data_IF_870867935606
#
_entry.id   IF_870867935606
#
_cell.length_a   1.000
_cell.length_b   1.000
_cell.length_c   1.000
_cell.angle_alpha   90.00
_cell.angle_beta   90.00
_cell.angle_gamma   90.00
#
_symmetry.space_group_name_H-M   'P 1'
#
loop_
_entity.id
_entity.type
_entity.pdbx_description
1 polymer ?
#
# COMPACT_ATOMS: atom_id res chain seq x y z
N UNK A 1 1.16 -13.78 16.61
CA UNK A 1 1.40 -11.85 16.41
C UNK A 1 1.00 -11.71 14.90
N UNK A 2 0.30 -11.08 14.10
CA UNK A 2 0.41 -11.14 13.01
C UNK A 2 0.63 -9.59 12.71
N UNK A 3 1.17 -8.90 11.66
CA UNK A 3 1.12 -7.80 10.84
C UNK A 3 1.73 -7.68 9.56
N UNK A 4 0.93 -6.76 8.83
CA UNK A 4 1.57 -6.85 7.56
C UNK A 4 1.86 -5.10 7.37
N UNK A 5 1.63 -4.40 8.33
CA UNK A 5 2.09 -2.66 8.92
C UNK A 5 2.48 -2.55 10.29
N UNK A 6 3.39 -1.03 9.79
CA UNK A 6 3.79 -0.57 10.96
C UNK A 6 3.21 -0.14 12.14
N UNK A 7 1.95 -0.27 12.77
CA UNK A 7 0.62 0.10 13.29
C UNK A 7 1.53 0.55 14.91
N UNK A 8 2.78 -0.20 14.97
CA UNK A 8 3.37 0.45 16.47
C UNK A 8 3.87 1.52 15.92
N UNK A 9 3.90 2.59 14.90
CA UNK A 9 4.62 3.94 14.35
C UNK A 9 3.21 4.53 15.21
N UNK A 10 1.65 3.87 14.87
CA UNK A 10 0.41 5.20 15.22
C UNK A 10 0.53 5.47 16.69
N UNK A 11 0.90 4.23 17.53
CA UNK A 11 1.11 5.16 18.76
C UNK A 11 2.55 5.62 19.32
N UNK A 12 3.20 5.12 19.21
CA UNK A 12 4.76 6.06 19.36
C UNK A 12 4.39 7.22 18.47
N UNK A 13 4.46 7.87 17.54
CA UNK A 13 4.52 9.11 17.06
C UNK A 13 2.67 9.75 16.94
N UNK A 14 2.26 9.31 18.14
CA UNK A 14 1.06 9.80 18.27
C UNK A 14 0.87 11.06 18.86
N UNK A 15 0.10 12.24 18.18
CA UNK A 15 -0.01 13.79 18.95
C UNK A 15 -0.67 13.90 20.18
N UNK A 16 -0.97 12.74 20.66
CA UNK A 16 -1.53 12.64 22.10
C UNK A 16 -0.61 12.10 22.84
N UNK A 17 0.19 13.28 23.90
CA UNK A 17 0.99 12.62 25.08
C UNK A 17 0.75 11.53 25.78
N UNK A 18 -0.88 11.85 26.50
CA UNK A 18 -1.28 10.47 26.80
C UNK A 18 -1.25 9.15 26.27
N UNK A 19 -1.62 8.98 25.01
CA UNK A 19 -1.34 8.16 24.28
C UNK A 19 -0.22 7.41 23.79
N UNK A 20 0.78 8.20 23.86
CA UNK A 20 1.81 8.30 23.23
C UNK A 20 2.39 7.31 24.73
N UNK A 21 2.69 8.10 25.76
CA UNK A 21 3.02 7.32 27.45
C UNK A 21 2.13 6.15 27.59
N UNK A 22 0.99 5.69 27.42
CA UNK A 22 0.20 4.50 28.22
C UNK A 22 0.83 3.39 26.72
N UNK A 23 0.42 3.44 25.41
CA UNK A 23 0.44 3.10 24.02
C UNK A 23 1.82 2.63 23.54
N UNK A 24 2.87 3.90 23.35
CA UNK A 24 4.19 3.36 22.90
C UNK A 24 4.77 1.99 23.08
N UNK A 25 4.50 1.52 23.66
CA UNK A 25 5.22 0.30 24.22
C UNK A 25 4.23 -1.16 24.17
N UNK A 26 3.10 -1.11 23.54
CA UNK A 26 1.78 -1.98 23.79
C UNK A 26 2.38 -2.80 22.87
N UNK A 27 2.74 -2.92 21.37
CA UNK A 27 3.46 -3.95 20.44
C UNK A 27 4.28 -4.55 20.88
N UNK A 28 5.56 -3.88 21.47
CA UNK A 28 6.96 -4.63 21.61
C UNK A 28 6.60 -5.68 22.90
N UNK A 29 5.46 -5.46 24.05
CA UNK A 29 4.87 -6.12 25.10
C UNK A 29 4.05 -6.98 24.80
N UNK A 30 3.55 -6.86 23.34
CA UNK A 30 2.48 -8.07 22.82
C UNK A 30 3.78 -8.92 22.29
N UNK A 31 4.74 -8.65 21.66
CA UNK A 31 5.77 -9.55 20.70
C UNK A 31 6.12 -9.86 21.52
N UNK A 32 6.80 -9.74 22.63
CA UNK A 32 7.58 -10.59 23.72
C UNK A 32 7.15 -11.97 24.50
N UNK A 33 5.33 -11.57 24.61
CA UNK A 33 4.81 -12.34 25.01
C UNK A 33 4.42 -13.60 23.89
N UNK A 34 3.89 -13.29 22.56
CA UNK A 34 3.74 -14.24 21.18
C UNK A 34 4.84 -15.29 21.86
N UNK A 35 4.19 -16.48 21.27
CA UNK A 35 4.80 -17.94 21.20
C UNK A 35 5.24 -17.75 19.01
N UNK A 36 5.12 -17.17 18.35
CA UNK A 36 5.19 -16.51 17.15
C UNK A 36 4.71 -15.64 16.66
N UNK A 37 6.01 -14.40 16.03
CA UNK A 37 5.30 -13.53 15.25
C UNK A 37 5.47 -13.89 14.10
N UNK A 38 4.30 -13.35 13.02
CA UNK A 38 4.30 -13.10 11.46
C UNK A 38 4.51 -12.18 11.16
N UNK A 39 5.42 -11.50 10.45
CA UNK A 39 5.46 -10.43 9.37
C UNK A 39 5.67 -10.77 7.95
N UNK A 40 5.03 -9.62 6.99
CA UNK A 40 4.90 -9.73 5.83
C UNK A 40 6.73 -8.87 5.06
N UNK A 41 7.23 -8.24 5.61
CA UNK A 41 8.70 -7.31 4.77
C UNK A 41 9.88 -7.56 5.89
N UNK A 42 10.70 -6.88 5.23
CA UNK A 42 12.04 -7.43 6.11
C UNK A 42 12.04 -5.87 7.20
N UNK A 43 11.21 -4.57 7.15
CA UNK A 43 11.23 -3.51 8.05
C UNK A 43 10.67 -4.42 8.89
N UNK A 44 9.57 -5.06 9.08
CA UNK A 44 8.83 -5.27 10.08
C UNK A 44 9.42 -6.21 11.08
N UNK A 45 10.22 -7.20 10.33
CA UNK A 45 11.30 -8.32 10.69
C UNK A 45 12.26 -7.61 12.03
N UNK A 46 12.77 -6.52 11.42
CA UNK A 46 13.76 -6.07 12.05
C UNK A 46 13.19 -5.56 13.10
N UNK A 47 12.34 -4.73 12.98
CA UNK A 47 11.62 -3.93 13.97
C UNK A 47 11.19 -4.97 15.30
N UNK A 48 10.61 -6.07 14.69
CA UNK A 48 10.53 -7.40 15.54
C UNK A 48 11.64 -7.82 16.21
N UNK A 49 12.37 -8.30 16.00
CA UNK A 49 13.90 -8.36 16.69
C UNK A 49 13.99 -7.32 17.47
N UNK A 50 14.37 -5.75 16.97
CA UNK A 50 14.84 -4.90 17.95
C UNK A 50 14.00 -5.17 19.36
N UNK A 51 12.44 -5.54 19.04
CA UNK A 51 11.53 -5.67 20.35
C UNK A 51 11.58 -6.39 21.24
N UNK A 52 12.20 -7.28 20.78
CA UNK A 52 12.71 -8.77 21.42
C UNK A 52 11.36 -10.17 21.13
N UNK A 53 11.11 -9.84 19.55
CA UNK A 53 10.10 -11.30 19.71
C UNK A 53 11.16 -12.42 19.61
N UNK A 54 10.30 -13.40 20.26
CA UNK A 54 11.62 -15.10 20.36
C UNK A 54 11.69 -15.44 18.80
N UNK A 55 9.84 -15.69 18.64
CA UNK A 55 10.12 -16.63 17.48
C UNK A 55 9.37 -15.68 15.89
N UNK A 56 10.19 -15.59 15.05
CA UNK A 56 9.10 -14.62 13.66
C UNK A 56 9.92 -15.41 12.60
N UNK A 57 8.44 -15.75 11.88
CA UNK A 57 8.27 -15.90 10.21
C UNK A 57 8.15 -14.74 9.53
N UNK A 58 8.55 -14.64 8.52
CA UNK A 58 8.89 -13.82 7.40
C UNK A 58 8.22 -14.31 6.59
N UNK A 59 6.77 -14.22 6.38
CA UNK A 59 5.85 -14.33 5.31
C UNK A 59 5.22 -13.51 4.60
N UNK A 60 5.43 -12.97 3.44
CA UNK A 60 4.92 -11.93 2.31
C UNK A 60 3.33 -12.16 2.50
N UNK A 61 2.74 -10.99 1.89
CA UNK A 61 1.87 -10.95 1.66
C UNK A 61 1.40 -11.80 0.26
N UNK A 62 0.60 -12.97 -0.42
CA UNK A 62 0.46 -13.63 -1.40
C UNK A 62 -0.66 -12.79 -1.87
N UNK A 63 -0.94 -13.11 -3.12
CA UNK A 63 -2.29 -13.49 -4.18
C UNK A 63 -3.08 -14.90 -4.66
N UNK A 64 -3.90 -14.90 -5.09
CA UNK A 64 -5.25 -16.16 -5.03
C UNK A 64 -4.23 -16.35 -6.95
N UNK A 65 -3.78 -17.34 -7.50
CA UNK A 65 -2.98 -16.61 -8.55
C UNK A 65 -4.91 -17.68 -9.78
N UNK A 66 -5.59 -18.05 -8.81
CA UNK A 66 -6.89 -18.83 -9.47
C UNK A 66 -7.72 -17.62 -9.69
N UNK A 67 -7.58 -16.46 -8.99
CA UNK A 67 -8.12 -15.05 -9.16
C UNK A 67 -7.24 -14.06 -10.26
N UNK A 68 -5.97 -14.04 -10.22
CA UNK A 68 -5.41 -13.14 -11.02
C UNK A 68 -4.55 -13.86 -11.91
N UNK A 69 -5.21 -13.98 -13.12
CA UNK A 69 -5.03 -14.66 -14.05
C UNK A 69 -4.38 -13.65 -15.64
N UNK A 70 -3.28 -13.93 -15.58
CA UNK A 70 -2.26 -12.95 -16.60
C UNK A 70 -3.26 -12.88 -17.83
N UNK A 71 -3.91 -11.44 -17.91
CA UNK A 71 -4.59 -11.34 -19.34
C UNK A 71 -3.83 -10.50 -20.64
N UNK A 72 -4.40 -10.65 -21.51
CA UNK A 72 -3.73 -9.82 -22.34
C UNK A 72 -3.42 -8.33 -22.14
N UNK A 73 -2.74 -7.57 -22.89
CA UNK A 73 -2.80 -6.33 -22.48
C UNK A 73 -3.82 -5.77 -23.46
N UNK A 74 -4.69 -4.47 -22.42
CA UNK A 74 -5.73 -4.06 -22.67
C UNK A 74 -5.48 -3.09 -24.10
N UNK A 75 -6.53 -3.43 -24.68
CA UNK A 75 -6.42 -2.01 -26.21
C UNK A 75 -6.77 -0.39 -25.32
N UNK A 76 -6.65 0.53 -26.04
CA UNK A 76 -6.70 2.12 -26.15
C UNK A 76 -5.78 3.06 -25.30
N UNK A 77 -5.97 4.01 -25.05
CA UNK A 77 -4.91 4.56 -24.59
C UNK A 77 -3.90 3.67 -23.14
N UNK A 78 -2.68 4.55 -22.89
CA UNK A 78 -1.75 3.73 -22.16
C UNK A 78 -2.65 4.05 -20.61
N UNK A 79 -2.82 2.89 -20.05
CA UNK A 79 -3.24 3.15 -18.31
C UNK A 79 -2.42 2.81 -17.40
N UNK A 80 -2.21 3.53 -16.83
CA UNK A 80 -1.12 3.63 -15.26
C UNK A 80 -2.40 2.85 -14.32
N UNK A 81 -2.39 2.08 -13.55
CA UNK A 81 -3.23 1.65 -12.48
C UNK A 81 -2.48 2.05 -11.00
N UNK A 82 -3.57 2.35 -10.21
CA UNK A 82 -3.21 2.89 -8.78
C UNK A 82 -4.77 2.02 -7.82
N UNK A 83 -4.21 1.49 -7.29
CA UNK A 83 -5.25 0.74 -5.90
C UNK A 83 -4.92 0.87 -4.26
N UNK A 84 -6.13 1.41 -3.68
CA UNK A 84 -5.40 1.99 -2.46
C UNK A 84 -6.88 2.42 -1.62
N UNK A 85 -6.51 3.28 -0.54
CA UNK A 85 -7.64 3.87 0.07
C UNK A 85 -7.32 5.00 0.19
N UNK A 86 -8.33 6.02 -0.08
CA UNK A 86 -8.61 7.39 -0.16
C UNK A 86 -7.58 8.41 0.67
N UNK A 87 -7.27 7.71 2.13
CA UNK A 87 -6.04 8.07 2.34
C UNK A 87 -4.65 8.08 2.05
N UNK A 88 -4.07 6.40 1.59
CA UNK A 88 -3.05 6.44 0.10
C UNK A 88 -2.89 6.88 -0.60
N UNK A 89 -4.13 7.40 -1.82
CA UNK A 89 -3.69 8.21 -3.32
C UNK A 89 -3.41 9.35 -2.63
N UNK A 90 -3.27 10.15 -1.63
CA UNK A 90 -2.67 11.51 -1.61
C UNK A 90 -1.22 11.33 -1.99
N UNK A 91 -0.52 10.00 -1.91
CA UNK A 91 0.98 9.72 -2.30
C UNK A 91 0.85 9.76 -3.75
N UNK A 92 -0.37 9.38 -4.65
CA UNK A 92 -0.45 9.70 -5.99
C UNK A 92 0.41 11.08 -6.23
N UNK A 93 0.15 12.44 -5.73
CA UNK A 93 0.37 13.72 -5.90
C UNK A 93 1.86 13.82 -5.97
N UNK A 94 2.73 13.12 -5.39
CA UNK A 94 4.23 12.43 -5.85
C UNK A 94 4.55 13.04 -7.27
N UNK A 95 3.81 11.91 -7.99
CA UNK A 95 3.90 11.84 -9.33
C UNK A 95 2.90 12.84 -10.60
N UNK A 96 2.74 14.30 -9.56
CA UNK A 96 1.10 14.85 -10.36
C UNK A 96 2.12 15.58 -11.81
N UNK A 97 3.42 15.90 -11.85
CA UNK A 97 4.41 16.46 -12.05
C UNK A 97 4.61 15.35 -13.60
N UNK A 98 5.74 14.01 -13.01
CA UNK A 98 6.10 13.56 -14.60
C UNK A 98 4.53 12.82 -14.93
N UNK A 99 3.55 12.57 -14.54
CA UNK A 99 2.09 12.17 -14.92
C UNK A 99 1.45 13.26 -16.25
N UNK A 100 1.57 14.98 -15.98
CA UNK A 100 1.25 15.31 -16.22
C UNK A 100 2.01 15.52 -17.74
N UNK A 101 3.26 15.48 -17.54
CA UNK A 101 4.60 15.34 -18.52
C UNK A 101 3.81 14.47 -19.84
N UNK A 102 3.84 13.13 -19.05
CA UNK A 102 3.47 12.12 -19.65
C UNK A 102 2.36 11.76 -20.33
N UNK A 103 1.43 12.73 -20.31
CA UNK A 103 -0.02 13.02 -20.57
C UNK A 103 -0.01 13.88 -21.56
N UNK A 104 1.15 15.00 -21.94
CA UNK A 104 1.33 15.70 -23.37
C UNK A 104 2.21 15.10 -24.42
N UNK A 105 2.71 13.84 -23.83
CA UNK A 105 3.10 12.89 -25.21
C UNK A 105 2.30 12.07 -25.94
N UNK A 106 1.13 11.80 -25.09
CA UNK A 106 0.56 11.05 -25.62
C UNK A 106 -0.98 10.33 -24.91
N UNK A 107 -2.42 9.92 -25.67
CA UNK A 107 -2.78 9.56 -24.64
C UNK A 107 -2.81 8.52 -23.54
N UNK A 108 -3.30 9.35 -22.27
CA UNK A 108 -2.55 8.50 -20.94
C UNK A 108 -4.26 8.91 -19.94
N UNK A 109 -4.26 7.53 -19.59
CA UNK A 109 -5.65 7.55 -18.61
C UNK A 109 -4.53 6.98 -17.16
N UNK A 110 -5.07 7.76 -16.06
CA UNK A 110 -4.89 7.10 -14.81
C UNK A 110 -6.01 6.44 -13.81
N UNK A 111 -5.34 5.33 -14.07
CA UNK A 111 -6.57 4.56 -13.23
C UNK A 111 -6.93 4.17 -11.84
N UNK A 112 -7.51 5.14 -11.03
CA UNK A 112 -7.64 5.22 -9.20
C UNK A 112 -8.66 3.84 -8.65
N UNK A 113 -7.98 2.99 -8.33
CA UNK A 113 -9.55 1.95 -7.42
C UNK A 113 -8.95 2.65 -6.03
N UNK A 114 -10.35 2.21 -5.66
CA UNK A 114 -10.79 2.31 -3.77
C UNK A 114 -10.48 3.88 -3.43
N UNK A 115 -10.86 4.78 -4.56
CA UNK A 115 -10.48 6.27 -3.75
C UNK A 115 -11.34 7.21 -4.85
N UNK A 116 -12.53 6.98 -4.27
CA UNK A 116 -13.74 7.83 -5.49
C UNK A 116 -13.35 9.39 -5.64
N UNK A 117 -13.79 9.46 -6.92
CA UNK A 117 -13.97 10.63 -6.87
C UNK A 117 -12.02 11.81 -6.86
N UNK A 118 -11.47 10.86 -6.76
CA UNK A 118 -9.96 11.03 -7.20
C UNK A 118 -9.70 12.01 -8.72
N UNK A 119 -9.41 13.05 -8.34
CA UNK A 119 -8.97 13.77 -9.60
C UNK A 119 -7.43 14.40 -9.95
N UNK A 120 -6.76 14.58 -10.79
CA UNK A 120 -5.49 15.07 -11.01
C UNK A 120 -5.64 16.31 -11.70
N UNK A 121 -5.78 17.53 -11.75
CA UNK A 121 -4.98 18.44 -12.99
C UNK A 121 -4.52 18.18 -13.97
N UNK A 122 -4.68 18.22 -15.09
CA UNK A 122 -3.45 17.78 -16.38
C UNK A 122 -3.73 16.53 -16.33
N UNK A 123 -4.21 15.13 -15.88
CA UNK A 123 -4.23 14.22 -16.07
C UNK A 123 -5.61 13.54 -16.42
N UNK A 124 -5.97 12.78 -17.24
CA UNK A 124 -7.15 12.19 -17.29
C UNK A 124 -7.39 11.37 -16.10
N UNK A 125 -8.05 11.29 -15.44
CA UNK A 125 -8.37 10.14 -14.42
C UNK A 125 -9.70 9.63 -14.61
N UNK A 126 -9.71 7.77 -14.05
CA UNK A 126 -10.57 7.01 -14.06
C UNK A 126 -10.49 7.02 -12.60
N UNK A 127 -11.71 7.21 -11.77
CA UNK A 127 -11.86 6.66 -10.56
C UNK A 127 -12.96 5.78 -9.90
N UNK A 128 -12.79 4.49 -9.30
CA UNK A 128 -13.72 3.56 -9.17
C UNK A 128 -13.54 3.17 -8.12
N UNK A 129 -15.12 2.76 -7.50
CA UNK A 129 -14.42 2.12 -5.88
C UNK A 129 -14.10 0.68 -6.19
N UNK A 130 -13.99 0.41 -4.92
CA UNK A 130 -13.05 -0.73 -4.76
C UNK A 130 -14.15 -2.21 -4.45
N UNK A 131 -14.40 -3.19 -4.49
CA UNK A 131 -14.74 -4.29 -4.17
C UNK A 131 -13.78 -6.01 -4.74
N UNK A 132 -13.70 -6.62 -3.73
CA UNK A 132 -12.73 -7.83 -3.51
C UNK A 132 -13.53 -8.46 -5.21
N UNK A 133 -14.30 -8.88 -5.52
CA UNK A 133 -15.31 -9.31 -6.51
C UNK A 133 -14.32 -8.64 -8.03
N UNK A 134 -14.64 -7.88 -7.88
CA UNK A 134 -13.61 -6.57 -9.26
C UNK A 134 -12.38 -6.53 -9.59
N UNK A 135 -11.68 -6.50 -8.30
CA UNK A 135 -10.13 -5.88 -7.95
C UNK A 135 -9.15 -6.50 -9.50
N UNK A 136 -9.03 -8.28 -9.04
CA UNK A 136 -8.55 -8.67 -10.25
C UNK A 136 -8.73 -8.04 -12.04
N UNK A 137 -10.45 -8.51 -12.18
CA UNK A 137 -10.41 -7.38 -13.64
C UNK A 137 -10.09 -6.11 -13.78
N UNK A 138 -10.37 -5.40 -12.50
CA UNK A 138 -9.71 -3.83 -12.97
C UNK A 138 -8.13 -3.81 -12.80
N UNK A 139 -7.48 -4.27 -12.19
CA UNK A 139 -6.16 -4.58 -12.41
C UNK A 139 -5.37 -4.74 -14.01
N UNK A 140 -6.31 -6.06 -14.31
CA UNK A 140 -6.26 -6.28 -16.02
C UNK A 140 -6.34 -5.05 -16.56
N UNK A 141 -7.26 -4.50 -16.50
CA UNK A 141 -7.40 -2.93 -17.65
C UNK A 141 -5.97 -2.35 -17.83
N UNK A 142 -5.20 -2.53 -16.62
CA UNK A 142 -3.87 -1.63 -16.29
C UNK A 142 -3.01 -1.99 -17.37
N UNK A 143 -1.87 -1.12 -18.16
CA UNK A 143 -0.57 -1.35 -18.58
C UNK A 143 0.41 -1.57 -17.73
N UNK A 144 0.44 -0.60 -16.48
CA UNK A 144 1.85 -0.36 -15.74
C UNK A 144 0.81 -0.57 -14.12
N UNK A 145 1.28 -1.02 -13.34
CA UNK A 145 0.93 -0.73 -11.73
C UNK A 145 2.07 0.35 -11.15
N UNK A 146 1.46 1.24 -10.64
CA UNK A 146 2.44 2.31 -9.50
C UNK A 146 1.95 2.32 -7.82
N UNK A 147 2.70 2.41 -6.95
CA UNK A 147 2.39 2.42 -5.77
C UNK A 147 3.63 3.36 -5.05
N UNK A 148 3.52 4.84 -5.64
CA UNK A 148 4.40 5.91 -5.06
C UNK A 148 4.42 6.03 -3.42
N UNK A 149 5.54 5.85 -3.33
CA UNK A 149 5.63 5.83 -1.42
C UNK A 149 6.64 7.01 -1.14
N UNK A 150 6.17 7.33 0.02
CA UNK A 150 7.48 9.22 0.30
C UNK A 150 8.14 8.20 1.34
N UNK A 151 9.37 8.64 1.39
CA UNK A 151 10.32 8.34 2.06
C UNK A 151 10.04 8.59 3.58
N UNK A 152 9.52 7.49 4.40
CA UNK A 152 9.17 7.51 6.05
C UNK A 152 9.25 6.20 6.39
N UNK A 153 9.12 6.32 7.69
CA UNK A 153 9.31 4.77 8.60
C UNK A 153 8.14 4.37 8.28
N UNK A 154 6.92 4.96 8.45
CA UNK A 154 5.62 4.18 8.20
C UNK A 154 5.64 3.48 6.51
N UNK A 155 5.50 4.17 5.47
CA UNK A 155 6.13 3.86 4.29
C UNK A 155 6.81 2.20 4.20
N UNK A 156 7.82 2.79 4.81
CA UNK A 156 9.25 1.40 4.45
C UNK A 156 8.41 0.29 5.11
N UNK A 157 7.64 -0.02 6.04
CA UNK A 157 6.23 -1.01 6.51
C UNK A 157 5.37 -1.42 5.66
N UNK A 158 5.43 -0.39 4.57
CA UNK A 158 4.43 -1.05 3.53
C UNK A 158 4.99 -2.25 2.71
N UNK A 159 4.19 -3.55 2.56
CA UNK A 159 4.22 -4.85 1.82
C UNK A 159 3.85 -4.18 0.20
N UNK A 160 4.55 -5.01 -0.54
CA UNK A 160 4.09 -4.64 -2.08
C UNK A 160 2.70 -5.42 -2.64
N UNK A 161 1.98 -5.62 -1.80
CA UNK A 161 0.64 -6.64 -2.23
C UNK A 161 -0.52 -4.95 -3.11
N UNK A 162 -0.09 -4.35 -2.97
CA UNK A 162 -0.87 -3.24 -3.86
C UNK A 162 -0.31 -2.63 -5.07
N UNK A 163 -0.41 -3.57 -6.14
CA UNK A 163 0.22 -3.38 -7.47
C UNK A 163 1.41 -4.20 -7.68
#
# INVERSE_FOLDING_TARGET
MDFDDAWALRYAQSSSSLVKLLLRNKFGNLLRQAALTIVANDTLYRWAVSEGARNILLLPTVIDPARYQPTPLPGGPFTIGWIGTPLTATYLHLLAAPLRLLSQEGPLKLLVIGAPGFTMPGVDVESLPWTEASEAMMIGKCHAGIMPLPDTEWANGKSGYKL
#
